data_IF_225478889371
#
_entry.id   IF_225478889371
#
_cell.length_a   1.000
_cell.length_b   1.000
_cell.length_c   1.000
_cell.angle_alpha   90.00
_cell.angle_beta   90.00
_cell.angle_gamma   90.00
#
_symmetry.space_group_name_H-M   'P 1'
#
loop_
_entity.id
_entity.type
_entity.pdbx_description
1 polymer ?
#
# COMPACT_ATOMS: atom_id res chain seq x y z
N UNK A 1 -13.01 23.67 0.56
CA UNK A 1 -12.14 23.13 -0.68
C UNK A 1 -11.56 21.88 -0.66
N UNK A 2 -11.30 21.42 0.30
CA UNK A 2 -10.74 20.02 0.35
C UNK A 2 -11.64 18.53 0.14
N UNK A 3 -12.84 18.52 0.31
CA UNK A 3 -14.42 17.57 0.09
C UNK A 3 -14.47 17.72 -1.25
N UNK A 4 -14.43 19.08 -1.65
CA UNK A 4 -14.66 19.17 -3.34
C UNK A 4 -13.49 18.89 -4.65
N UNK A 5 -12.65 18.92 -3.90
CA UNK A 5 -11.39 18.08 -4.40
C UNK A 5 -11.33 16.47 -4.45
N UNK A 6 -11.49 15.77 -3.16
CA UNK A 6 -11.99 14.69 -2.84
C UNK A 6 -13.03 14.18 -4.34
N UNK A 7 -14.18 14.65 -3.82
CA UNK A 7 -15.23 14.12 -4.91
C UNK A 7 -15.15 14.69 -6.01
N UNK A 8 -14.26 15.61 -6.86
CA UNK A 8 -13.75 15.65 -8.24
C UNK A 8 -12.67 14.38 -8.71
N UNK A 9 -11.67 14.21 -7.60
CA UNK A 9 -11.07 12.74 -7.78
C UNK A 9 -11.90 11.49 -7.89
N UNK A 10 -12.80 11.10 -7.38
CA UNK A 10 -13.93 9.92 -6.97
C UNK A 10 -14.38 10.12 -8.38
N UNK A 11 -14.64 11.49 -8.60
CA UNK A 11 -15.78 11.19 -9.73
C UNK A 11 -14.91 10.99 -11.05
N UNK A 12 -14.01 11.60 -11.62
CA UNK A 12 -12.64 11.32 -12.43
C UNK A 12 -12.14 9.95 -12.59
N UNK A 13 -11.45 9.19 -11.18
CA UNK A 13 -11.62 8.11 -11.25
C UNK A 13 -11.97 6.87 -11.93
N UNK A 14 -13.47 7.40 -11.32
CA UNK A 14 -14.46 6.04 -11.54
C UNK A 14 -15.23 6.66 -13.11
N UNK A 15 -14.90 7.80 -13.54
CA UNK A 15 -15.33 8.44 -15.13
C UNK A 15 -14.07 7.41 -16.08
N UNK A 16 -12.72 7.63 -15.46
CA UNK A 16 -12.04 6.72 -16.24
C UNK A 16 -12.01 5.17 -16.04
N UNK A 17 -12.18 4.72 -14.66
CA UNK A 17 -12.52 3.13 -15.08
C UNK A 17 -14.04 2.26 -15.90
N UNK A 18 -14.88 3.50 -15.83
CA UNK A 18 -15.77 2.95 -16.35
C UNK A 18 -15.54 3.19 -18.08
N UNK A 19 -14.96 4.13 -18.33
CA UNK A 19 -14.36 4.31 -20.18
C UNK A 19 -13.65 3.41 -20.44
N UNK A 20 -12.71 2.84 -19.37
CA UNK A 20 -11.52 1.44 -20.24
C UNK A 20 -12.74 0.37 -20.12
N UNK A 21 -13.46 0.19 -18.94
CA UNK A 21 -14.30 -0.91 -19.06
C UNK A 21 -15.41 -1.11 -20.21
N UNK A 22 -15.57 -0.24 -20.68
CA UNK A 22 -16.44 0.27 -21.95
C UNK A 22 -15.58 -0.11 -23.35
N UNK A 23 -14.26 0.32 -22.99
CA UNK A 23 -13.24 0.11 -24.47
C UNK A 23 -12.84 -1.11 -24.17
N UNK A 24 -12.87 -1.51 -23.55
CA UNK A 24 -12.31 -3.44 -23.28
C UNK A 24 -13.38 -4.26 -24.07
N UNK A 25 -14.71 -4.12 -23.84
CA UNK A 25 -15.97 -4.44 -24.29
C UNK A 25 -16.35 -3.90 -26.17
N UNK A 26 -15.18 -2.42 -26.21
CA UNK A 26 -15.46 -2.05 -27.71
C UNK A 26 -14.24 -2.52 -28.38
N UNK A 27 -13.36 -2.54 -27.93
CA UNK A 27 -11.56 -2.90 -28.64
C UNK A 27 -11.91 -4.40 -29.26
N UNK A 28 -12.21 -5.34 -28.47
CA UNK A 28 -12.32 -7.33 -28.42
C UNK A 28 -13.58 -6.81 -29.62
N UNK A 29 -14.46 -6.37 -29.32
CA UNK A 29 -15.82 -6.50 -30.84
C UNK A 29 -15.21 -6.02 -32.25
N UNK A 30 -14.68 -4.74 -31.97
CA UNK A 30 -14.09 -4.39 -32.90
C UNK A 30 -12.98 -5.18 -33.64
N UNK A 31 -12.19 -5.80 -32.89
CA UNK A 31 -10.84 -6.60 -32.98
C UNK A 31 -11.34 -7.95 -34.04
N UNK A 32 -12.70 -8.69 -33.88
CA UNK A 32 -13.87 -9.22 -33.97
C UNK A 32 -14.41 -8.74 -35.19
N UNK A 33 -15.00 -7.94 -35.49
CA UNK A 33 -15.46 -7.24 -36.78
C UNK A 33 -17.01 -7.09 -36.54
N UNK A 34 -17.16 -7.81 -34.81
CA UNK A 34 -18.53 -7.56 -34.45
C UNK A 34 -18.75 -5.99 -34.32
N UNK A 35 -20.52 -5.54 -34.87
CA UNK A 35 -20.70 -4.70 -35.18
C UNK A 35 -21.28 -3.88 -33.40
N UNK A 36 -21.13 -2.45 -33.04
CA UNK A 36 -21.25 -1.87 -32.09
C UNK A 36 -21.56 -0.73 -32.63
N UNK A 37 -23.16 -0.54 -31.73
CA UNK A 37 -24.12 0.39 -32.29
C UNK A 37 -23.85 1.94 -31.59
N UNK A 38 -23.68 1.75 -30.25
CA UNK A 38 -23.33 2.63 -29.22
C UNK A 38 -22.48 2.26 -28.22
N UNK A 39 -21.94 3.25 -28.07
CA UNK A 39 -20.64 3.50 -26.90
C UNK A 39 -20.79 4.80 -26.24
N UNK A 40 -21.12 4.80 -24.63
CA UNK A 40 -21.57 5.62 -23.72
C UNK A 40 -20.98 5.55 -22.42
N UNK A 41 -20.19 6.74 -22.34
CA UNK A 41 -19.92 7.17 -21.00
C UNK A 41 -20.75 7.34 -20.11
N UNK A 42 -21.28 7.24 -18.97
CA UNK A 42 -22.51 7.63 -18.50
C UNK A 42 -23.92 7.04 -19.04
N UNK A 43 -24.77 6.77 -18.16
CA UNK A 43 -26.36 6.29 -18.82
C UNK A 43 -26.50 7.66 -19.07
N UNK A 44 -27.33 7.65 -20.32
CA UNK A 44 -28.51 8.44 -21.03
C UNK A 44 -30.52 8.23 -20.85
N UNK A 45 -30.74 7.98 -19.81
CA UNK A 45 -31.78 7.35 -19.24
C UNK A 45 -32.97 8.53 -20.25
N UNK A 46 -33.80 7.86 -20.70
CA UNK A 46 -35.20 8.70 -21.56
C UNK A 46 -34.39 9.39 -22.53
N UNK A 47 -33.29 8.91 -23.39
CA UNK A 47 -32.51 9.43 -24.51
C UNK A 47 -31.65 10.70 -24.26
N UNK A 48 -31.28 11.04 -23.04
CA UNK A 48 -30.89 12.54 -22.68
C UNK A 48 -29.40 12.53 -22.76
N UNK A 49 -28.77 12.95 -23.17
CA UNK A 49 -26.79 12.72 -23.15
C UNK A 49 -26.73 14.34 -23.12
N UNK A 50 -25.60 14.53 -22.26
CA UNK A 50 -24.88 15.90 -22.76
C UNK A 50 -24.09 15.85 -24.17
N UNK A 51 -23.59 14.92 -24.58
CA UNK A 51 -23.32 14.90 -25.76
C UNK A 51 -23.11 13.44 -26.30
N UNK A 52 -23.68 13.59 -27.93
CA UNK A 52 -23.35 12.79 -28.62
C UNK A 52 -22.60 12.61 -30.05
N UNK A 53 -21.93 12.10 -30.82
CA UNK A 53 -21.49 11.69 -31.81
C UNK A 53 -21.36 10.59 -32.70
N UNK A 54 -21.59 10.85 -33.65
CA UNK A 54 -21.49 9.15 -34.31
C UNK A 54 -20.50 9.29 -35.71
N UNK A 55 -19.51 7.91 -35.11
CA UNK A 55 -18.38 7.62 -35.80
C UNK A 55 -18.39 6.60 -36.64
N UNK A 56 -18.14 6.78 -37.61
CA UNK A 56 -18.42 5.02 -38.37
C UNK A 56 -19.87 4.65 -38.32
N UNK A 57 -20.29 3.26 -38.20
CA UNK A 57 -21.59 2.58 -37.61
C UNK A 57 -21.40 2.50 -35.95
N UNK A 58 -20.46 3.02 -35.37
CA UNK A 58 -21.10 3.38 -33.79
C UNK A 58 -21.43 5.10 -33.69
N UNK A 59 -22.27 5.09 -32.67
CA UNK A 59 -22.50 6.29 -32.06
C UNK A 59 -22.16 6.22 -30.11
N UNK A 60 -21.43 7.69 -30.65
CA UNK A 60 -20.89 7.40 -29.24
C UNK A 60 -21.49 8.91 -28.51
N UNK A 61 -21.30 9.01 -27.34
CA UNK A 61 -22.29 9.80 -26.25
C UNK A 61 -21.22 9.83 -24.76
N UNK A 62 -21.74 10.58 -24.10
CA UNK A 62 -21.70 10.83 -23.00
C UNK A 62 -22.92 11.27 -22.64
N UNK A 63 -23.71 10.12 -21.03
CA UNK A 63 -24.93 10.72 -20.57
C UNK A 63 -24.61 11.14 -19.53
N UNK A 64 -25.52 12.04 -18.81
CA UNK A 64 -25.76 12.66 -17.87
C UNK A 64 -25.71 11.86 -16.40
N UNK A 65 -26.29 10.84 -16.22
CA UNK A 65 -25.98 9.76 -15.31
C UNK A 65 -25.02 8.86 -14.60
N UNK A 66 -24.05 9.52 -13.83
CA UNK A 66 -22.71 8.78 -13.59
C UNK A 66 -22.51 7.69 -13.18
N UNK A 67 -23.66 6.61 -13.26
CA UNK A 67 -23.69 5.53 -12.20
C UNK A 67 -23.18 3.93 -13.45
N UNK A 68 -22.60 4.39 -14.31
CA UNK A 68 -22.62 3.15 -14.91
C UNK A 68 -21.94 3.56 -16.68
N UNK A 69 -21.84 2.64 -17.55
CA UNK A 69 -21.31 2.84 -18.70
C UNK A 69 -22.24 1.92 -19.67
N UNK A 70 -22.32 2.17 -21.08
CA UNK A 70 -22.61 0.90 -21.52
C UNK A 70 -22.03 0.63 -23.37
N UNK A 71 -21.88 -0.30 -23.59
CA UNK A 71 -21.34 -0.83 -25.40
C UNK A 71 -22.50 -1.40 -26.08
N UNK A 72 -23.34 -0.96 -26.30
CA UNK A 72 -24.56 -1.96 -26.96
C UNK A 72 -23.43 -2.73 -28.73
N UNK A 73 -23.29 -3.80 -28.66
CA UNK A 73 -23.01 -4.72 -29.61
C UNK A 73 -23.97 -5.68 -29.80
N UNK A 74 -23.90 -5.85 -31.46
CA UNK A 74 -24.96 -5.87 -32.14
C UNK A 74 -25.36 -7.61 -31.98
N UNK A 75 -26.84 -8.08 -31.82
CA UNK A 75 -26.65 -9.31 -31.58
C UNK A 75 -26.85 -9.80 -30.15
N UNK A 76 -25.95 -9.44 -29.21
CA UNK A 76 -26.00 -9.26 -27.76
C UNK A 76 -27.42 -9.17 -26.93
N UNK A 77 -27.81 -9.55 -26.04
CA UNK A 77 -28.71 -9.56 -25.35
C UNK A 77 -27.58 -8.90 -24.36
N UNK A 78 -28.36 -7.23 -24.00
CA UNK A 78 -26.96 -6.67 -23.15
C UNK A 78 -28.32 -6.11 -22.15
N UNK A 79 -28.13 -5.18 -21.15
CA UNK A 79 -28.66 -4.20 -20.23
C UNK A 79 -29.56 -3.59 -20.83
N UNK A 80 -29.62 -2.90 -22.13
CA UNK A 80 -30.62 -2.48 -23.06
C UNK A 80 -31.76 -2.95 -23.33
N UNK A 81 -32.45 -4.36 -23.38
CA UNK A 81 -33.62 -5.27 -23.78
C UNK A 81 -33.66 -5.00 -25.13
N UNK A 82 -33.32 -5.03 -25.88
CA UNK A 82 -33.55 -5.08 -27.09
C UNK A 82 -33.91 -6.22 -27.91
N UNK A 83 -35.00 -6.67 -27.78
CA UNK A 83 -35.58 -8.34 -27.42
C UNK A 83 -35.56 -8.22 -29.65
N UNK A 84 -35.95 -7.38 -29.92
CA UNK A 84 -36.28 -6.84 -31.53
C UNK A 84 -35.49 -7.72 -32.42
N UNK A 85 -34.22 -7.75 -32.30
CA UNK A 85 -32.96 -8.35 -32.89
C UNK A 85 -32.80 -9.77 -32.98
N UNK A 86 -33.67 -10.46 -32.00
CA UNK A 86 -33.33 -11.98 -31.73
C UNK A 86 -34.24 -13.03 -32.71
N UNK A 87 -35.13 -11.85 -33.76
CA UNK A 87 -36.38 -12.48 -34.28
C UNK A 87 -35.90 -12.87 -35.63
N UNK A 88 -34.79 -12.56 -36.25
CA UNK A 88 -34.31 -12.70 -37.21
C UNK A 88 -32.83 -13.49 -37.12
N UNK A 89 -32.76 -14.10 -38.68
CA UNK A 89 -31.79 -14.74 -38.93
C UNK A 89 -30.23 -14.23 -38.33
N UNK A 90 -29.22 -14.70 -38.09
CA UNK A 90 -28.07 -14.47 -36.93
C UNK A 90 -27.48 -13.65 -38.32
N UNK A 91 -27.30 -12.36 -38.56
CA UNK A 91 -26.03 -12.02 -39.14
C UNK A 91 -24.76 -11.83 -39.08
N UNK A 92 -23.34 -12.13 -39.97
CA UNK A 92 -22.10 -12.74 -40.02
C UNK A 92 -21.40 -11.86 -38.65
N UNK A 93 -22.02 -10.11 -38.78
CA UNK A 93 -21.49 -9.43 -37.98
C UNK A 93 -21.84 -9.45 -36.67
N UNK A 94 -22.96 -10.09 -36.36
CA UNK A 94 -23.29 -10.05 -35.17
C UNK A 94 -22.70 -10.46 -34.21
N UNK A 95 -22.60 -11.01 -33.20
CA UNK A 95 -22.15 -11.20 -31.93
C UNK A 95 -22.34 -12.74 -31.89
N UNK A 96 -23.83 -13.32 -32.14
CA UNK A 96 -24.37 -14.79 -31.75
C UNK A 96 -23.44 -15.35 -32.50
N UNK A 97 -23.06 -14.63 -33.76
CA UNK A 97 -22.29 -15.38 -35.52
C UNK A 97 -20.78 -16.03 -35.36
N UNK A 98 -20.24 -15.60 -34.19
CA UNK A 98 -19.14 -15.52 -34.03
C UNK A 98 -18.81 -17.19 -32.96
N UNK A 99 -17.72 -17.38 -33.00
CA UNK A 99 -17.13 -18.87 -32.30
C UNK A 99 -17.07 -18.08 -30.61
N UNK A 100 -17.22 -19.57 -29.84
CA UNK A 100 -18.14 -19.07 -28.39
C UNK A 100 -16.79 -18.46 -28.00
N UNK A 101 -15.47 -18.85 -27.68
CA UNK A 101 -14.44 -18.01 -27.62
C UNK A 101 -14.12 -16.80 -27.66
N UNK A 102 -14.30 -16.06 -28.64
CA UNK A 102 -14.70 -14.71 -29.15
C UNK A 102 -15.46 -13.90 -28.42
N UNK A 103 -16.77 -14.70 -28.70
CA UNK A 103 -17.80 -14.08 -27.85
C UNK A 103 -17.33 -14.50 -26.25
N UNK A 104 -16.57 -15.01 -25.53
CA UNK A 104 -16.20 -15.15 -24.03
C UNK A 104 -15.17 -13.43 -24.14
N UNK A 105 -14.25 -13.61 -24.75
CA UNK A 105 -13.31 -12.25 -24.58
C UNK A 105 -14.12 -11.28 -24.89
N UNK A 106 -15.27 -10.90 -25.35
CA UNK A 106 -15.72 -9.76 -26.17
C UNK A 106 -16.64 -9.40 -24.56
N UNK A 107 -17.07 -10.59 -23.98
CA UNK A 107 -17.69 -10.54 -22.90
C UNK A 107 -17.20 -10.13 -21.53
N UNK A 108 -15.66 -10.51 -21.64
CA UNK A 108 -14.75 -10.38 -20.68
C UNK A 108 -14.27 -9.10 -20.96
N UNK A 109 -14.28 -8.96 -21.87
CA UNK A 109 -13.52 -7.34 -22.34
C UNK A 109 -13.23 -6.37 -21.60
N UNK A 110 -14.22 -5.53 -20.73
CA UNK A 110 -14.36 -4.54 -19.66
C UNK A 110 -13.42 -5.72 -18.56
N UNK A 111 -13.08 -6.36 -18.57
CA UNK A 111 -12.64 -6.60 -16.70
C UNK A 111 -11.28 -7.10 -17.70
N UNK A 112 -11.01 -7.59 -18.76
CA UNK A 112 -9.36 -7.79 -18.87
C UNK A 112 -8.76 -6.22 -19.70
N UNK A 113 -9.50 -5.22 -19.74
CA UNK A 113 -9.01 -4.21 -20.15
C UNK A 113 -8.61 -2.94 -18.66
N UNK A 114 -9.07 -3.55 -17.73
CA UNK A 114 -9.34 -2.77 -16.73
C UNK A 114 -7.91 -3.62 -15.41
N UNK A 115 -7.77 -4.78 -15.99
CA UNK A 115 -6.49 -5.60 -15.40
C UNK A 115 -5.66 -5.50 -16.38
N UNK A 116 -5.37 -5.03 -17.67
CA UNK A 116 -4.25 -4.47 -18.80
C UNK A 116 -3.86 -2.96 -18.03
N UNK A 117 -5.01 -2.24 -17.86
CA UNK A 117 -4.54 -0.83 -17.45
C UNK A 117 -4.35 -0.83 -15.93
N UNK A 118 -4.15 -1.72 -15.29
CA UNK A 118 -3.88 -1.71 -13.52
C UNK A 118 -2.54 -1.87 -13.67
N UNK A 119 -2.08 -3.33 -14.30
CA UNK A 119 -0.71 -3.39 -14.99
C UNK A 119 0.06 -2.41 -15.66
N UNK A 120 -0.09 -1.57 -16.15
CA UNK A 120 0.38 -0.54 -16.95
C UNK A 120 0.47 0.64 -16.24
N UNK A 121 -0.37 0.99 -15.46
CA UNK A 121 -0.28 2.26 -14.50
C UNK A 121 0.67 1.45 -13.07
N UNK A 122 0.53 0.23 -12.85
CA UNK A 122 1.63 -0.15 -11.87
C UNK A 122 2.91 0.22 -11.92
N UNK A 123 3.24 -0.32 -13.82
CA UNK A 123 4.53 -0.24 -14.15
C UNK A 123 5.16 1.13 -14.70
N UNK A 124 3.95 2.24 -14.63
CA UNK A 124 4.19 3.62 -15.23
C UNK A 124 4.41 4.33 -13.75
N UNK A 125 3.42 4.13 -12.63
CA UNK A 125 3.89 4.68 -11.31
C UNK A 125 5.41 3.85 -10.66
N UNK A 126 5.76 2.97 -11.11
CA UNK A 126 7.01 2.24 -10.45
C UNK A 126 8.35 2.71 -11.29
N UNK A 127 8.21 2.82 -12.50
CA UNK A 127 9.14 4.04 -13.66
C UNK A 127 9.49 5.09 -13.00
N UNK A 128 8.09 5.95 -13.15
CA UNK A 128 8.20 7.79 -12.48
C UNK A 128 8.58 7.79 -11.26
N UNK A 129 8.29 6.88 -10.28
CA UNK A 129 8.44 7.05 -8.81
C UNK A 129 8.76 6.17 -7.65
N UNK A 130 9.66 5.14 -8.97
CA UNK A 130 10.39 3.92 -7.96
C UNK A 130 9.46 3.19 -7.00
N UNK A 131 10.07 2.43 -6.20
CA UNK A 131 9.76 2.09 -4.98
C UNK A 131 10.86 2.51 -3.55
N UNK A 132 9.90 3.18 -2.84
CA UNK A 132 10.33 3.92 -1.35
C UNK A 132 10.34 2.35 -0.57
N UNK A 133 11.47 2.01 0.48
CA UNK A 133 11.91 1.30 1.17
C UNK A 133 13.03 1.62 1.95
N UNK A 134 12.81 1.26 3.42
CA UNK A 134 13.70 0.70 4.38
C UNK A 134 15.04 0.27 4.28
N UNK A 135 16.41 0.55 4.15
CA UNK A 135 17.56 0.07 3.41
C UNK A 135 17.99 -1.41 4.67
N UNK A 136 17.51 -1.93 4.57
CA UNK A 136 18.45 -3.43 5.54
C UNK A 136 19.33 -3.30 6.08
N UNK A 137 20.73 -2.75 5.31
CA UNK A 137 22.35 -2.44 5.72
C UNK A 137 22.33 -1.52 6.16
N UNK A 138 22.03 -0.19 6.86
CA UNK A 138 21.72 0.28 7.62
C UNK A 138 20.76 0.47 9.46
N UNK A 139 19.20 -0.56 9.01
CA UNK A 139 18.98 -0.83 10.35
C UNK A 139 19.35 -1.96 11.33
N UNK A 140 18.71 -1.56 11.81
CA UNK A 140 18.45 -2.46 13.15
C UNK A 140 17.09 -3.01 13.41
N UNK A 141 17.13 -4.17 13.97
CA UNK A 141 15.82 -5.11 14.24
C UNK A 141 15.36 -4.75 16.10
N UNK A 142 13.95 -4.50 16.04
CA UNK A 142 13.80 -4.90 17.28
C UNK A 142 12.77 -6.46 17.40
N UNK A 143 13.22 -6.78 18.29
CA UNK A 143 12.53 -8.59 17.89
C UNK A 143 11.48 -8.94 18.68
N UNK A 144 9.91 -9.69 18.44
CA UNK A 144 9.44 -10.48 19.06
C UNK A 144 9.64 -11.40 20.01
N UNK A 145 9.27 -12.34 20.37
CA UNK A 145 9.05 -13.81 21.63
C UNK A 145 9.79 -14.34 20.31
N UNK A 146 9.14 -14.79 19.22
CA UNK A 146 9.67 -15.51 18.44
C UNK A 146 10.88 -15.50 17.93
N UNK A 147 11.13 -14.18 17.62
CA UNK A 147 12.45 -13.86 16.82
C UNK A 147 13.54 -14.60 17.73
N UNK A 148 13.09 -13.83 19.28
CA UNK A 148 14.35 -14.05 20.37
C UNK A 148 14.63 -15.37 20.72
N UNK A 149 13.39 -16.48 20.79
CA UNK A 149 13.67 -17.82 20.77
C UNK A 149 14.34 -18.56 19.92
N UNK A 150 14.73 -17.57 18.31
CA UNK A 150 15.60 -18.32 17.37
C UNK A 150 16.71 -18.03 17.69
N UNK A 151 16.85 -16.61 18.32
CA UNK A 151 18.76 -16.69 18.91
C UNK A 151 19.03 -14.66 18.21
N UNK A 152 17.50 -14.32 17.76
CA UNK A 152 17.94 -12.85 17.91
C UNK A 152 17.59 -11.72 18.64
N UNK A 153 18.32 -10.87 18.28
CA UNK A 153 17.95 -9.92 19.87
C UNK A 153 17.74 -8.11 19.08
N UNK A 154 17.57 -7.31 19.67
CA UNK A 154 17.24 -6.12 19.59
C UNK A 154 18.50 -5.34 19.51
N UNK A 155 18.20 -4.60 18.12
CA UNK A 155 19.97 -4.40 18.02
C UNK A 155 21.04 -4.73 16.90
N UNK A 156 20.24 -6.10 17.04
CA UNK A 156 20.86 -6.87 15.52
C UNK A 156 20.51 -6.39 14.17
N UNK A 157 21.65 -6.44 13.24
CA UNK A 157 21.51 -5.94 11.90
C UNK A 157 21.90 -7.75 10.79
N UNK A 158 20.39 -7.83 10.29
CA UNK A 158 20.70 -8.92 9.38
C UNK A 158 21.47 -8.83 8.12
N UNK A 159 22.58 -9.33 8.30
CA UNK A 159 23.48 -8.92 7.10
C UNK A 159 23.16 -9.86 5.78
N UNK A 160 22.71 -11.59 6.57
CA UNK A 160 23.10 -12.21 5.63
C UNK A 160 21.30 -13.41 6.04
N UNK A 161 20.78 -13.92 5.34
CA UNK A 161 19.96 -14.77 5.56
C UNK A 161 20.48 -16.07 4.24
N UNK A 162 21.32 -17.12 4.98
CA UNK A 162 22.05 -17.93 3.63
C UNK A 162 22.95 -17.48 2.76
N UNK A 163 23.31 -17.27 1.65
CA UNK A 163 23.89 -16.90 0.52
C UNK A 163 22.93 -15.57 -0.10
N UNK A 164 21.86 -15.36 0.47
CA UNK A 164 21.27 -13.55 0.26
C UNK A 164 21.39 -13.06 0.76
N UNK A 165 21.69 -11.53 0.48
CA UNK A 165 21.66 -10.44 1.17
C UNK A 165 20.67 -9.41 0.95
N UNK A 166 19.85 -9.53 1.84
CA UNK A 166 18.72 -8.62 2.24
C UNK A 166 18.68 -7.47 2.04
N UNK A 167 18.04 -6.61 1.11
CA UNK A 167 17.55 -5.32 0.87
C UNK A 167 17.18 -4.06 1.51
N UNK A 168 15.65 -4.71 1.59
CA UNK A 168 14.40 -4.14 2.28
C UNK A 168 13.96 -4.89 3.33
N UNK A 169 14.36 -4.21 4.66
CA UNK A 169 14.35 -4.23 5.98
C UNK A 169 12.32 -4.82 6.28
N UNK A 170 11.72 -3.95 5.54
CA UNK A 170 10.14 -4.79 5.68
C UNK A 170 10.07 -6.13 5.13
N UNK A 171 10.91 -6.65 4.32
CA UNK A 171 10.72 -8.10 3.70
C UNK A 171 11.72 -9.26 4.32
N UNK A 172 12.31 -8.77 5.48
CA UNK A 172 13.41 -9.40 6.57
C UNK A 172 12.52 -11.16 6.83
N UNK A 173 11.68 -10.61 7.63
CA UNK A 173 10.63 -11.95 7.88
C UNK A 173 10.07 -12.84 6.19
N UNK A 174 10.26 -12.26 5.22
CA UNK A 174 8.98 -12.80 4.24
C UNK A 174 10.01 -13.59 3.26
N UNK A 175 11.56 -12.85 3.65
CA UNK A 175 12.86 -13.66 2.80
C UNK A 175 13.43 -14.37 3.61
N UNK A 176 13.38 -14.39 4.77
CA UNK A 176 13.65 -15.73 6.13
C UNK A 176 12.46 -16.87 5.84
N UNK A 177 11.46 -16.55 5.86
CA UNK A 177 10.43 -17.71 5.36
C UNK A 177 10.28 -17.70 4.00
N UNK A 178 9.96 -17.69 2.61
CA UNK A 178 10.37 -17.57 1.37
C UNK A 178 11.38 -18.68 1.19
N UNK A 179 12.34 -18.12 1.47
CA UNK A 179 13.69 -18.84 1.25
C UNK A 179 14.08 -20.36 2.26
N UNK A 180 13.28 -20.35 3.19
CA UNK A 180 13.24 -21.58 4.02
C UNK A 180 14.81 -21.17 5.35
N UNK A 181 15.61 -20.20 4.71
CA UNK A 181 16.68 -20.14 5.27
C UNK A 181 17.17 -20.73 6.38
N UNK A 182 18.37 -21.51 6.55
CA UNK A 182 18.62 -22.37 7.71
C UNK A 182 19.76 -21.60 8.78
N UNK A 183 20.27 -20.21 8.01
CA UNK A 183 21.20 -19.48 8.71
C UNK A 183 21.18 -18.19 8.58
N UNK A 184 21.37 -17.38 9.54
CA UNK A 184 20.93 -15.92 9.91
C UNK A 184 22.38 -15.60 9.82
N UNK A 185 23.31 -14.34 9.55
CA UNK A 185 24.67 -13.99 10.27
C UNK A 185 23.83 -12.44 10.23
N UNK A 186 24.17 -12.14 11.56
CA UNK A 186 23.89 -11.27 11.79
C UNK A 186 25.09 -10.08 13.28
N UNK A 187 24.66 -8.66 12.27
CA UNK A 187 25.83 -7.94 13.09
C UNK A 187 24.98 -7.22 14.39
N UNK A 188 25.69 -8.22 15.50
CA UNK A 188 25.71 -7.52 16.99
C UNK A 188 26.27 -6.19 17.76
N UNK A 189 26.23 -5.55 18.08
CA UNK A 189 27.00 -4.20 17.78
C UNK A 189 28.13 -4.30 17.47
N UNK A 190 29.59 -4.56 17.46
CA UNK A 190 30.65 -5.13 16.69
C UNK A 190 30.65 -6.48 16.23
N UNK A 191 30.14 -7.37 16.99
CA UNK A 191 30.62 -8.89 16.68
C UNK A 191 29.78 -9.21 15.36
N UNK A 192 30.26 -9.93 14.43
CA UNK A 192 29.29 -11.18 13.39
C UNK A 192 28.85 -12.19 14.26
N UNK A 193 27.66 -12.58 14.37
CA UNK A 193 26.90 -13.66 15.05
C UNK A 193 25.79 -14.41 13.91
N UNK A 194 26.52 -15.81 13.81
CA UNK A 194 25.94 -16.85 12.78
C UNK A 194 24.48 -17.04 14.01
N UNK A 195 23.69 -17.32 13.25
CA UNK A 195 22.07 -17.80 13.69
C UNK A 195 21.51 -18.95 13.04
N UNK A 196 21.61 -20.34 14.21
CA UNK A 196 20.92 -21.74 13.26
C UNK A 196 19.45 -21.68 12.97
N UNK A 197 18.67 -21.38 12.08
CA UNK A 197 17.29 -21.57 12.15
C UNK A 197 16.71 -22.84 12.22
N UNK A 198 16.13 -23.08 13.45
CA UNK A 198 15.08 -24.26 13.22
C UNK A 198 14.01 -24.39 12.24
N UNK A 199 13.86 -24.82 11.00
CA UNK A 199 13.02 -25.42 9.87
C UNK A 199 11.42 -25.32 10.70
N UNK A 200 11.49 -26.32 11.79
CA UNK A 200 10.32 -26.70 12.86
C UNK A 200 9.60 -25.35 13.43
N UNK A 201 10.58 -24.29 12.69
CA UNK A 201 10.11 -22.81 13.58
C UNK A 201 9.54 -22.26 12.33
N UNK A 202 9.39 -22.77 11.22
CA UNK A 202 9.11 -21.78 10.18
C UNK A 202 6.98 -21.34 10.01
N UNK A 203 6.27 -22.45 10.24
CA UNK A 203 5.18 -22.09 10.81
C UNK A 203 4.54 -20.79 11.63
N UNK A 204 5.88 -20.39 12.90
CA UNK A 204 5.27 -20.06 13.57
C UNK A 204 5.88 -18.83 13.01
N UNK A 205 7.05 -18.28 12.34
CA UNK A 205 7.31 -17.19 11.78
C UNK A 205 6.47 -16.67 11.06
N UNK A 206 5.65 -17.54 10.23
CA UNK A 206 4.78 -16.96 8.94
C UNK A 206 3.35 -16.37 10.19
N UNK A 207 2.97 -17.28 10.69
CA UNK A 207 2.02 -16.70 11.70
C UNK A 207 2.38 -15.27 12.41
N UNK A 208 3.60 -15.03 12.99
CA UNK A 208 3.88 -14.12 13.87
C UNK A 208 4.03 -13.06 13.69
N UNK A 209 3.28 -12.17 14.34
CA UNK A 209 2.91 -10.65 14.00
C UNK A 209 4.76 -10.13 13.89
N UNK A 210 4.66 -9.00 13.22
CA UNK A 210 6.05 -8.03 13.11
C UNK A 210 7.46 -8.94 13.98
N UNK A 211 7.83 -9.78 13.39
CA UNK A 211 8.50 -10.62 14.05
C UNK A 211 9.67 -9.61 13.71
N UNK A 212 10.49 -8.48 12.44
CA UNK A 212 11.22 -7.73 13.19
C UNK A 212 10.55 -6.50 12.82
N UNK A 213 10.77 -5.70 13.96
CA UNK A 213 10.19 -4.42 13.91
C UNK A 213 11.34 -3.31 13.63
N UNK A 214 11.23 -2.63 13.27
CA UNK A 214 12.47 -1.21 12.91
C UNK A 214 12.97 -0.99 14.28
N UNK A 215 14.39 -1.03 14.68
CA UNK A 215 14.84 -0.50 15.78
C UNK A 215 15.49 1.01 15.60
N UNK A 216 14.10 1.36 16.35
CA UNK A 216 14.21 3.20 16.32
C UNK A 216 15.07 3.94 17.47
N UNK A 217 15.90 5.10 17.63
CA UNK A 217 16.45 5.51 18.45
C UNK A 217 15.04 6.58 18.64
N UNK A 218 14.53 6.82 20.20
CA UNK A 218 13.59 7.79 20.34
C UNK A 218 14.46 9.36 20.51
N UNK A 219 14.29 9.51 19.23
CA UNK A 219 14.53 11.10 19.14
C UNK A 219 13.15 11.89 18.84
N UNK A 220 13.21 13.50 19.79
CA UNK A 220 12.33 14.16 19.31
C UNK A 220 12.85 14.85 18.49
N UNK A 221 11.87 15.34 17.73
CA UNK A 221 11.81 16.13 16.17
C UNK A 221 11.05 17.56 16.91
N UNK A 222 9.63 17.11 17.47
CA UNK A 222 9.11 18.42 17.74
C UNK A 222 8.24 18.15 18.92
N UNK A 223 7.83 19.04 19.67
CA UNK A 223 7.02 18.93 20.81
C UNK A 223 5.41 19.82 20.28
N UNK A 224 4.29 18.86 20.53
CA UNK A 224 3.18 19.57 20.35
C UNK A 224 2.39 20.58 21.06
N UNK A 225 2.08 21.60 20.35
CA UNK A 225 1.93 22.97 21.03
C UNK A 225 0.52 22.75 22.00
N UNK A 226 -0.37 21.65 21.39
CA UNK A 226 -1.25 21.68 22.47
C UNK A 226 -1.11 20.06 23.40
N UNK A 227 0.47 19.68 23.35
CA UNK A 227 0.25 18.51 24.29
C UNK A 227 0.67 18.88 25.98
N UNK A 228 0.79 17.63 26.68
CA UNK A 228 0.92 17.94 28.10
C UNK A 228 2.57 18.65 28.47
N UNK A 229 3.61 18.71 27.07
CA UNK A 229 4.68 18.78 27.31
C UNK A 229 5.25 20.26 26.62
N UNK A 230 4.24 20.96 26.18
CA UNK A 230 3.91 22.22 25.58
C UNK A 230 5.38 23.44 26.00
N UNK A 231 5.42 23.32 27.47
CA UNK A 231 6.22 23.74 28.38
C UNK A 231 7.21 23.67 28.72
N UNK A 232 7.54 22.20 28.61
CA UNK A 232 8.91 21.60 29.43
C UNK A 232 10.09 22.28 28.16
N UNK A 233 11.23 21.58 28.40
CA UNK A 233 12.18 21.93 27.96
C UNK A 233 13.08 21.35 27.18
N UNK A 234 11.78 19.96 26.66
CA UNK A 234 11.89 19.43 25.24
C UNK A 234 12.34 20.28 24.01
N UNK A 235 13.63 19.45 23.57
CA UNK A 235 13.92 20.32 21.62
C UNK A 235 13.80 19.43 21.13
N UNK A 236 14.24 19.95 19.14
CA UNK A 236 14.28 18.95 18.62
C UNK A 236 15.95 18.24 18.52
N UNK A 237 16.11 17.10 18.61
CA UNK A 237 17.62 16.68 18.33
C UNK A 237 17.68 15.56 19.85
N UNK A 238 16.81 15.93 20.80
CA UNK A 238 16.70 15.23 22.22
C UNK A 238 17.02 14.17 22.16
N UNK A 239 17.78 13.21 22.49
CA UNK A 239 17.48 11.57 22.32
C UNK A 239 17.31 10.96 23.78
N UNK A 240 15.69 10.57 23.59
CA UNK A 240 15.83 9.38 25.12
C UNK A 240 15.88 8.43 25.33
N UNK A 241 17.24 8.12 26.41
CA UNK A 241 17.96 7.43 26.90
C UNK A 241 17.11 6.48 28.06
N UNK A 242 16.53 7.10 29.01
CA UNK A 242 15.80 6.80 30.48
C UNK A 242 14.45 7.56 30.70
N UNK A 243 13.26 6.39 31.13
CA UNK A 243 12.16 6.89 31.42
C UNK A 243 12.20 6.86 33.35
N UNK A 244 12.10 7.14 34.46
CA UNK A 244 11.92 7.21 35.35
C UNK A 244 12.97 6.16 36.12
N UNK A 245 14.11 6.41 35.48
CA UNK A 245 16.02 5.95 35.32
C UNK A 245 15.26 4.43 35.44
N UNK A 246 14.72 4.07 34.37
CA UNK A 246 14.74 2.79 33.77
C UNK A 246 15.51 3.25 32.19
N UNK A 247 15.96 2.61 32.05
CA UNK A 247 16.56 2.38 30.52
C UNK A 247 16.34 1.98 29.72
N UNK A 248 16.08 3.25 28.29
CA UNK A 248 15.44 2.76 26.71
C UNK A 248 16.38 2.92 25.68
N UNK A 249 16.74 1.89 24.98
CA UNK A 249 17.73 1.81 24.30
C UNK A 249 16.87 2.37 22.17
N UNK A 250 15.59 2.05 22.56
CA UNK A 250 15.04 2.03 21.33
C UNK A 250 13.48 2.64 22.11
N UNK A 251 12.94 3.33 20.87
CA UNK A 251 11.74 3.66 21.13
C UNK A 251 10.41 2.75 21.35
N UNK A 252 10.52 1.57 21.13
CA UNK A 252 10.01 0.42 21.75
C UNK A 252 9.78 0.47 22.88
N UNK A 253 10.98 0.48 23.35
CA UNK A 253 11.27 0.25 24.91
C UNK A 253 10.28 1.36 25.88
N UNK A 254 10.01 2.07 25.11
CA UNK A 254 9.41 3.62 25.80
C UNK A 254 8.16 2.95 26.02
N UNK A 255 7.08 2.29 25.28
CA UNK A 255 5.61 2.17 25.33
C UNK A 255 5.47 1.21 26.48
N UNK A 256 5.72 0.09 26.98
CA UNK A 256 5.22 -0.63 28.31
C UNK A 256 5.32 0.73 29.30
N UNK A 257 6.46 1.16 29.62
CA UNK A 257 6.77 2.24 30.73
C UNK A 257 5.71 3.26 30.91
N UNK A 258 5.72 3.94 29.33
CA UNK A 258 4.52 5.19 29.39
C UNK A 258 3.37 4.64 29.66
N UNK A 259 2.80 3.46 28.62
CA UNK A 259 1.53 3.01 29.59
C UNK A 259 1.34 2.58 30.66
N UNK A 260 1.97 2.26 31.80
CA UNK A 260 2.32 2.47 33.20
C UNK A 260 1.89 3.52 33.74
N UNK A 261 2.46 4.70 32.88
CA UNK A 261 2.71 6.16 34.01
C UNK A 261 1.41 6.70 33.64
N UNK A 262 0.40 6.62 32.66
CA UNK A 262 -0.92 7.16 32.45
C UNK A 262 -1.24 8.25 32.95
N UNK A 263 -1.47 9.71 32.78
CA UNK A 263 -2.00 10.59 33.51
C UNK A 263 -0.62 10.87 34.82
N UNK A 264 0.79 10.46 34.88
CA UNK A 264 1.63 11.20 35.63
C UNK A 264 2.83 11.64 35.47
N UNK A 265 3.46 12.33 36.19
CA UNK A 265 5.12 13.18 35.80
C UNK A 265 5.66 12.05 36.12
N UNK A 266 6.58 12.25 34.84
CA UNK A 266 7.66 11.54 35.09
C UNK A 266 8.91 11.77 34.62
N UNK A 267 10.21 11.48 35.17
CA UNK A 267 11.39 11.85 34.79
C UNK A 267 12.06 11.75 33.67
N UNK A 268 12.19 12.30 32.33
CA UNK A 268 13.37 12.00 31.22
C UNK A 268 14.55 12.30 31.49
N UNK A 269 15.66 11.10 31.30
CA UNK A 269 16.58 11.41 30.81
C UNK A 269 16.95 11.36 29.33
N UNK A 270 17.40 12.46 28.79
CA UNK A 270 18.04 12.53 27.66
C UNK A 270 19.39 12.91 27.57
N UNK A 271 19.85 12.77 26.26
CA UNK A 271 21.40 13.01 25.59
C UNK A 271 20.80 13.86 24.68
N UNK A 272 21.22 15.22 24.81
CA UNK A 272 21.52 16.43 24.05
C UNK A 272 22.83 17.02 23.80
N UNK A 273 23.42 16.93 22.86
CA UNK A 273 24.85 16.83 22.34
C UNK A 273 25.77 15.98 22.85
N UNK A 274 26.49 16.16 23.60
CA UNK A 274 27.86 15.69 24.77
C UNK A 274 26.68 15.70 25.85
N UNK A 275 25.85 16.62 26.30
CA UNK A 275 25.49 16.38 27.85
C UNK A 275 24.04 15.16 28.15
N UNK A 276 24.41 14.68 29.43
CA UNK A 276 22.85 14.07 29.67
C UNK A 276 22.11 14.48 30.80
N UNK A 277 20.84 14.90 30.48
CA UNK A 277 19.88 15.98 31.17
C UNK A 277 19.00 14.95 31.49
N UNK A 278 18.51 15.42 32.91
CA UNK A 278 17.22 15.21 32.97
C UNK A 278 16.07 16.30 33.27
N UNK A 279 14.90 15.96 32.98
CA UNK A 279 13.57 16.58 31.90
C UNK A 279 12.52 16.17 32.81
N UNK A 280 11.62 16.86 33.89
CA UNK A 280 10.23 16.38 34.36
C UNK A 280 9.78 16.75 32.47
N UNK A 281 8.52 15.72 32.74
CA UNK A 281 7.62 15.56 31.58
C UNK A 281 6.27 14.66 32.10
N UNK A 282 5.28 15.21 31.73
CA UNK A 282 3.81 14.60 32.22
C UNK A 282 3.40 13.34 30.79
N UNK A 283 3.01 12.25 31.09
CA UNK A 283 2.76 11.72 30.06
C UNK A 283 0.74 11.62 30.04
N UNK A 284 0.23 11.71 29.15
CA UNK A 284 -1.13 11.98 28.63
C UNK A 284 -2.12 10.96 29.74
N UNK A 285 -3.57 10.59 29.13
CA UNK A 285 -4.08 9.76 29.82
C UNK A 285 -4.38 8.67 28.81
N UNK A 286 -3.34 8.88 27.42
CA UNK A 286 -2.91 7.83 26.56
C UNK A 286 -2.18 7.25 26.28
N UNK A 287 -1.13 7.55 27.39
CA UNK A 287 0.25 6.89 27.71
C UNK A 287 1.33 7.51 26.85
N UNK A 288 1.32 8.85 26.18
CA UNK A 288 1.72 9.76 25.36
C UNK A 288 2.15 10.85 26.13
N UNK A 289 3.60 11.29 25.54
CA UNK A 289 4.33 12.77 25.87
C UNK A 289 3.61 13.07 24.83
N UNK A 290 3.06 13.33 23.90
CA UNK A 290 2.69 14.60 22.94
C UNK A 290 3.78 15.12 22.30
N UNK A 291 4.74 13.83 21.72
CA UNK A 291 5.62 14.05 20.89
C UNK A 291 5.41 14.19 19.86
N UNK A 292 6.65 14.47 18.26
CA UNK A 292 7.10 13.46 17.15
C UNK A 292 8.41 13.55 17.18
N UNK A 293 8.44 12.52 16.54
CA UNK A 293 9.75 11.46 16.53
C UNK A 293 10.14 12.09 15.00
N UNK A 294 11.43 12.23 15.03
CA UNK A 294 12.47 11.77 13.86
C UNK A 294 12.40 10.72 12.83
N UNK A 295 11.39 10.87 11.99
CA UNK A 295 11.70 9.55 10.64
C UNK A 295 12.79 8.59 10.33
N UNK A 296 12.43 7.84 10.38
CA UNK A 296 13.23 7.20 9.78
C UNK A 296 14.53 7.31 8.24
N UNK A 297 15.37 6.71 8.19
CA UNK A 297 15.81 6.64 6.40
C UNK A 297 15.07 6.11 5.89
N UNK A 298 14.55 7.06 4.43
CA UNK A 298 13.75 5.82 3.89
C UNK A 298 14.71 5.93 1.99
N UNK A 299 15.06 4.92 1.61
CA UNK A 299 15.38 4.89 0.35
C UNK A 299 15.11 4.61 -1.09
N UNK A 300 14.66 5.49 -1.90
CA UNK A 300 13.97 5.13 -3.22
C UNK A 300 14.97 4.40 -4.47
N UNK A 301 14.28 3.11 -4.64
CA UNK A 301 14.90 2.22 -5.17
C UNK A 301 14.43 2.77 -6.84
N UNK A 302 15.15 3.03 -7.88
CA UNK A 302 14.27 3.49 -9.44
C UNK A 302 14.27 2.63 -10.00
N UNK A 303 13.83 2.50 -11.13
CA UNK A 303 13.58 1.46 -12.22
C UNK A 303 13.81 2.29 -13.29
N UNK A 304 14.59 2.40 -13.45
CA UNK A 304 15.21 2.94 -15.19
C UNK A 304 15.38 2.09 -16.16
#
# INVERSE_FOLDING_TARGET
MVILIKALQVFLSLSLLIFLHELGHFAWAKLFGIKVEKFFLFFDPGGKAIAKWKWGDTEFGIGWLPFGGYCKIAGMVDESMDMKQLSEEPKEWEFRSHPAWQRMLVMAGGVLNNIIFAILSYIVILCVWGQSYIDNSTSEVYVNDTAYQMGFRNGDRILKLDDYTPENFAMLQADLARREASRATVLRGSDTVELYIDRAMMPEVLNSQLMFDLALPFVIDSVMASGPNAGSNLRHGDRLIAINGKEIEFLQDSRPILSSEKGTDVTLGIVRGADTLSIAAQVDTSGRLGLSLMAPNIKTKRYN
#
